data_IF_908256530550
#
_entry.id   IF_908256530550
#
_cell.length_a   1.000
_cell.length_b   1.000
_cell.length_c   1.000
_cell.angle_alpha   90.00
_cell.angle_beta   90.00
_cell.angle_gamma   90.00
#
_symmetry.space_group_name_H-M   'P 1'
#
loop_
_entity.id
_entity.type
_entity.pdbx_description
1 polymer ?
#
# COMPACT_ATOMS: atom_id res chain seq x y z
N UNK A 1 -8.30 -18.56 9.54
CA UNK A 1 -10.27 -17.79 10.05
C UNK A 1 -11.40 -18.61 9.18
N UNK A 2 -12.38 -19.16 9.48
CA UNK A 2 -13.16 -19.55 8.77
C UNK A 2 -14.07 -18.39 8.66
N UNK A 3 -14.72 -18.24 7.65
CA UNK A 3 -15.95 -17.07 6.84
C UNK A 3 -16.83 -18.31 6.85
N UNK A 4 -17.52 -18.76 8.01
CA UNK A 4 -18.45 -19.05 7.89
C UNK A 4 -19.74 -17.92 8.31
N UNK A 5 -20.47 -17.63 7.09
CA UNK A 5 -22.36 -17.16 7.54
C UNK A 5 -22.75 -16.88 6.37
N UNK A 6 -23.94 -17.94 6.22
CA UNK A 6 -24.91 -17.24 5.31
C UNK A 6 -25.28 -18.08 3.57
N UNK A 7 -25.05 -19.80 3.39
CA UNK A 7 -25.05 -19.77 2.54
C UNK A 7 -26.48 -19.69 2.14
N UNK A 8 -26.38 -18.76 1.35
CA UNK A 8 -28.08 -18.94 -0.03
C UNK A 8 -27.29 -19.80 -0.79
N UNK A 9 -27.92 -20.56 -1.27
CA UNK A 9 -28.13 -21.27 -2.10
C UNK A 9 -28.05 -20.60 -3.66
N UNK A 10 -26.36 -20.57 -4.08
CA UNK A 10 -26.28 -19.36 -5.50
C UNK A 10 -25.87 -20.39 -6.89
N UNK A 11 -27.36 -20.38 -7.28
CA UNK A 11 -27.30 -21.25 -8.74
C UNK A 11 -26.25 -20.29 -9.41
N UNK A 12 -25.89 -21.17 -11.06
CA UNK A 12 -25.30 -21.03 -11.64
C UNK A 12 -25.73 -19.63 -12.45
N UNK A 13 -27.02 -19.73 -12.53
CA UNK A 13 -27.88 -17.94 -12.98
C UNK A 13 -27.72 -17.08 -11.96
N UNK A 14 -27.70 -17.33 -10.47
CA UNK A 14 -27.18 -16.15 -9.52
C UNK A 14 -25.85 -15.27 -10.24
N UNK A 15 -25.08 -16.51 -10.02
CA UNK A 15 -23.63 -16.39 -10.41
C UNK A 15 -23.26 -15.43 -11.69
N UNK A 16 -24.17 -15.67 -12.87
CA UNK A 16 -23.95 -15.01 -13.47
C UNK A 16 -24.38 -13.87 -13.74
N UNK A 17 -25.62 -13.46 -13.64
CA UNK A 17 -26.40 -12.38 -12.68
C UNK A 17 -25.21 -11.72 -12.21
N UNK A 18 -24.68 -11.88 -11.07
CA UNK A 18 -23.68 -11.11 -10.08
C UNK A 18 -22.82 -10.74 -11.06
N UNK A 19 -22.21 -11.29 -11.97
CA UNK A 19 -20.82 -10.66 -12.70
C UNK A 19 -21.42 -9.89 -13.60
N UNK A 20 -22.73 -10.21 -14.54
CA UNK A 20 -23.14 -8.82 -15.43
C UNK A 20 -23.47 -7.92 -14.84
N UNK A 21 -23.85 -7.91 -13.33
CA UNK A 21 -24.00 -6.26 -12.62
C UNK A 21 -22.86 -5.77 -12.12
N UNK A 22 -21.76 -6.63 -12.17
CA UNK A 22 -20.81 -6.19 -11.64
C UNK A 22 -19.70 -5.19 -13.11
N UNK A 23 -19.45 -6.14 -14.07
CA UNK A 23 -19.84 -5.32 -15.38
C UNK A 23 -19.99 -4.38 -15.46
N UNK A 24 -21.70 -4.15 -15.78
CA UNK A 24 -22.37 -2.83 -15.65
C UNK A 24 -21.70 -1.70 -15.00
N UNK A 25 -21.58 -2.24 -13.71
CA UNK A 25 -20.69 -1.47 -13.06
C UNK A 25 -19.29 -0.73 -13.02
N UNK A 26 -18.81 -1.17 -13.61
CA UNK A 26 -17.42 -1.14 -13.57
C UNK A 26 -17.68 0.53 -14.67
N UNK A 27 -15.88 1.22 -14.23
CA UNK A 27 -15.69 2.56 -15.24
C UNK A 27 -15.34 2.12 -16.38
N UNK A 28 -15.84 2.71 -17.32
CA UNK A 28 -15.18 2.30 -18.68
C UNK A 28 -13.75 1.91 -19.18
N UNK A 29 -12.52 3.17 -18.18
CA UNK A 29 -11.69 3.11 -18.56
C UNK A 29 -11.12 2.86 -17.28
N UNK A 30 -11.18 1.09 -16.75
CA UNK A 30 -10.76 0.28 -15.09
C UNK A 30 -8.84 0.92 -15.39
N UNK A 31 -8.37 1.67 -15.03
CA UNK A 31 -7.07 2.21 -14.85
C UNK A 31 -6.44 1.51 -12.93
N UNK A 32 -7.51 0.87 -12.47
CA UNK A 32 -6.92 0.50 -11.08
C UNK A 32 -6.62 -0.79 -10.60
N UNK A 33 -5.86 -0.81 -10.03
CA UNK A 33 -5.46 -2.34 -9.34
C UNK A 33 -6.29 -2.98 -8.90
N UNK A 34 -6.98 -4.89 -9.16
CA UNK A 34 -7.84 -5.53 -8.84
C UNK A 34 -8.24 -5.01 -7.29
N UNK A 35 -7.30 -4.88 -6.36
CA UNK A 35 -7.79 -4.32 -5.06
C UNK A 35 -8.69 -3.28 -4.59
N UNK A 36 -7.84 -1.98 -5.63
CA UNK A 36 -8.32 -0.58 -5.75
C UNK A 36 -10.00 -0.86 -6.67
N UNK A 37 -10.40 -1.38 -7.60
CA UNK A 37 -11.45 -1.38 -8.04
C UNK A 37 -12.58 -1.94 -7.50
N UNK A 38 -12.09 -3.50 -6.91
CA UNK A 38 -12.79 -3.75 -5.82
C UNK A 38 -13.38 -3.22 -4.59
N UNK A 39 -12.60 -2.43 -4.26
CA UNK A 39 -13.04 -1.34 -2.74
C UNK A 39 -13.65 -0.21 -2.97
N UNK A 40 -13.64 0.12 -4.16
CA UNK A 40 -14.46 1.60 -5.36
C UNK A 40 -16.04 0.86 -5.78
N UNK A 41 -15.91 -0.23 -5.52
CA UNK A 41 -17.76 -1.19 -6.01
C UNK A 41 -18.48 -0.62 -5.72
N UNK A 42 -19.47 -0.10 -6.04
CA UNK A 42 -20.60 0.38 -5.08
C UNK A 42 -21.59 -0.83 -4.97
N UNK A 43 -21.50 -1.90 -4.06
CA UNK A 43 -22.18 -3.06 -4.01
C UNK A 43 -23.44 -3.02 -3.94
N UNK A 44 -24.34 -2.19 -3.37
CA UNK A 44 -25.40 -1.98 -3.16
C UNK A 44 -26.05 -1.64 -4.57
N UNK A 45 -25.58 -1.39 -5.82
CA UNK A 45 -26.53 -1.68 -7.02
C UNK A 45 -25.74 -2.71 -7.76
N UNK A 46 -25.01 -3.40 -7.16
CA UNK A 46 -24.88 -4.70 -7.36
C UNK A 46 -25.66 -5.85 -6.71
N UNK A 47 -26.46 -5.46 -5.53
CA UNK A 47 -27.18 -6.14 -5.10
C UNK A 47 -28.67 -6.74 -5.83
N UNK A 48 -29.52 -7.58 -5.75
CA UNK A 48 -30.51 -8.32 -6.29
C UNK A 48 -30.92 -9.69 -6.08
N UNK A 49 -32.24 -9.19 -6.43
CA UNK A 49 -32.78 -10.72 -5.47
C UNK A 49 -32.79 -10.49 -4.13
N UNK A 50 -32.87 -11.71 -3.57
CA UNK A 50 -32.91 -11.46 -1.94
C UNK A 50 -31.42 -11.57 -1.21
N UNK A 51 -30.28 -11.51 -2.45
CA UNK A 51 -29.05 -10.89 -2.02
C UNK A 51 -28.59 -9.22 -2.45
N UNK A 52 -28.17 -9.19 -1.17
CA UNK A 52 -27.54 -7.70 -0.93
C UNK A 52 -26.41 -7.50 -1.23
N UNK A 53 -26.07 -5.98 -1.07
CA UNK A 53 -24.59 -6.04 -1.85
C UNK A 53 -23.16 -6.68 -0.79
N UNK A 54 -23.59 -7.04 0.57
CA UNK A 54 -22.39 -7.18 1.28
C UNK A 54 -22.54 -9.19 0.94
N UNK A 55 -23.90 -9.51 0.68
CA UNK A 55 -23.69 -11.07 0.03
C UNK A 55 -23.11 -11.22 -1.41
N UNK A 56 -23.62 -10.58 -2.19
CA UNK A 56 -22.85 -10.32 -3.54
C UNK A 56 -20.84 -10.09 -3.51
N UNK A 57 -20.51 -8.83 -2.37
CA UNK A 57 -19.56 -8.76 -2.18
C UNK A 57 -18.50 -10.05 -1.93
N UNK A 58 -19.23 -10.85 -0.95
CA UNK A 58 -18.65 -12.57 -0.37
C UNK A 58 -18.34 -13.02 -1.40
N UNK A 59 -19.80 -13.24 -2.29
CA UNK A 59 -19.35 -14.07 -3.20
C UNK A 59 -18.47 -13.76 -4.33
N UNK A 60 -18.18 -12.63 -4.58
CA UNK A 60 -17.11 -12.26 -5.78
C UNK A 60 -16.13 -12.30 -5.01
N UNK A 61 -15.91 -12.75 -3.35
CA UNK A 61 -14.36 -12.79 -2.62
C UNK A 61 -13.80 -14.41 -3.13
N UNK A 62 -14.66 -14.93 -2.99
CA UNK A 62 -15.08 -16.59 -2.97
C UNK A 62 -14.34 -16.89 -4.40
N UNK A 63 -15.22 -16.03 -5.50
CA UNK A 63 -14.96 -16.64 -7.06
C UNK A 63 -13.45 -16.23 -7.48
N UNK A 64 -13.36 -15.10 -6.96
CA UNK A 64 -12.37 -14.59 -7.18
C UNK A 64 -10.73 -15.08 -6.20
N UNK A 65 -10.97 -15.37 -5.49
CA UNK A 65 -10.38 -16.39 -4.43
C UNK A 65 -9.90 -17.31 -5.13
N UNK A 66 -10.67 -18.31 -5.95
CA UNK A 66 -10.36 -19.10 -6.29
C UNK A 66 -10.15 -19.54 -7.81
N UNK A 67 -10.51 -18.41 -8.61
CA UNK A 67 -9.84 -17.54 -9.55
C UNK A 67 -8.08 -17.58 -9.51
N UNK A 68 -7.99 -16.91 -8.36
CA UNK A 68 -6.38 -16.59 -8.15
C UNK A 68 -5.73 -18.03 -7.58
N UNK A 69 -6.40 -18.61 -7.16
CA UNK A 69 -5.68 -19.97 -7.30
C UNK A 69 -5.48 -21.05 -8.27
N UNK A 70 -6.10 -20.65 -9.35
CA UNK A 70 -5.88 -20.78 -10.95
C UNK A 70 -4.45 -19.59 -11.85
N UNK A 71 -3.92 -20.29 -10.95
CA UNK A 71 -2.61 -19.78 -12.03
C UNK A 71 -1.89 -20.53 -12.81
N UNK A 72 -1.53 -20.70 -13.81
CA UNK A 72 -0.57 -21.39 -14.38
C UNK A 72 1.21 -21.05 -14.30
N UNK A 73 1.59 -22.11 -14.37
CA UNK A 73 3.18 -21.51 -14.09
C UNK A 73 3.81 -20.36 -15.30
N UNK A 74 2.94 -20.68 -16.39
CA UNK A 74 3.35 -19.24 -17.72
C UNK A 74 2.85 -17.95 -16.92
N UNK A 75 1.33 -18.09 -16.63
CA UNK A 75 1.07 -16.77 -16.22
C UNK A 75 1.81 -15.85 -14.58
N UNK A 76 2.02 -16.61 -13.83
CA UNK A 76 3.18 -16.41 -12.68
C UNK A 76 4.63 -16.02 -13.31
N UNK A 77 5.04 -16.78 -13.92
CA UNK A 77 6.25 -16.41 -15.21
C UNK A 77 6.53 -14.83 -15.63
N UNK A 78 5.24 -14.64 -16.65
CA UNK A 78 4.79 -13.69 -16.83
C UNK A 78 5.00 -12.38 -16.20
N UNK A 79 4.28 -12.62 -14.82
CA UNK A 79 3.68 -11.55 -14.31
C UNK A 79 5.35 -11.54 -13.23
N UNK A 80 5.93 -12.41 -13.20
CA UNK A 80 7.36 -12.22 -12.77
C UNK A 80 8.57 -11.06 -13.44
N UNK A 81 8.06 -11.71 -14.25
CA UNK A 81 8.69 -10.73 -15.31
C UNK A 81 8.65 -9.37 -15.69
N UNK A 82 7.06 -9.33 -15.92
CA UNK A 82 7.17 -7.94 -15.30
C UNK A 82 7.10 -6.97 -14.27
N UNK A 83 7.26 -7.80 -13.38
CA UNK A 83 7.58 -7.01 -12.26
C UNK A 83 8.63 -6.72 -12.07
N UNK A 84 9.61 -7.90 -12.27
CA UNK A 84 11.30 -7.32 -12.51
C UNK A 84 11.46 -6.18 -12.97
N UNK A 85 10.93 -5.79 -14.09
CA UNK A 85 10.88 -4.44 -15.31
C UNK A 85 9.95 -3.26 -14.73
N UNK A 86 9.44 -3.53 -13.47
CA UNK A 86 8.26 -2.23 -13.12
C UNK A 86 9.30 -1.74 -12.01
N UNK A 87 9.66 -0.69 -11.64
CA UNK A 87 9.77 -0.25 -10.65
C UNK A 87 8.52 1.07 -9.81
N UNK A 88 7.79 0.34 -10.11
CA UNK A 88 6.67 0.73 -9.23
C UNK A 88 6.76 0.08 -7.86
N UNK A 89 7.51 0.59 -6.85
CA UNK A 89 7.54 0.66 -5.57
C UNK A 89 6.74 -0.81 -4.81
N UNK A 90 7.50 -2.15 -4.57
CA UNK A 90 7.66 -2.85 -3.39
C UNK A 90 8.04 -2.21 -2.26
N UNK A 91 6.90 -1.55 -1.49
CA UNK A 91 7.35 -0.41 -0.75
C UNK A 91 7.78 -1.65 0.72
N UNK A 92 8.54 -2.60 0.79
CA UNK A 92 9.09 -3.31 1.77
C UNK A 92 10.45 -4.38 0.72
N UNK A 93 11.31 -3.03 0.65
CA UNK A 93 12.42 -4.02 0.16
C UNK A 93 12.96 -4.79 1.87
N UNK A 94 12.72 -6.37 1.44
CA UNK A 94 13.42 -7.03 2.84
C UNK A 94 14.87 -5.79 3.26
N UNK A 95 14.89 -6.04 3.99
CA UNK A 95 15.98 -5.16 4.37
C UNK A 95 17.20 -6.86 4.62
N UNK A 96 18.02 -7.25 3.24
CA UNK A 96 18.57 -8.23 3.60
C UNK A 96 19.76 -7.51 4.40
N UNK A 97 20.23 -8.62 5.33
CA UNK A 97 21.89 -7.93 6.08
C UNK A 97 22.75 -7.71 5.59
N UNK A 98 22.80 -8.06 4.07
CA UNK A 98 23.69 -7.82 3.50
C UNK A 98 24.10 -6.74 2.84
N UNK A 99 23.04 -5.59 2.53
CA UNK A 99 22.31 -4.91 1.60
C UNK A 99 23.02 -3.69 2.26
N UNK A 100 24.47 -2.85 1.42
CA UNK A 100 24.28 -1.48 2.50
C UNK A 100 23.76 -0.51 2.55
N UNK A 101 23.83 -0.20 3.89
CA UNK A 101 22.44 0.77 4.41
C UNK A 101 22.81 2.15 3.38
N UNK A 102 21.85 2.86 2.72
CA UNK A 102 21.70 3.94 2.11
C UNK A 102 22.71 4.59 2.94
N UNK A 103 23.53 5.49 1.86
CA UNK A 103 24.14 6.66 2.79
C UNK A 103 23.11 7.97 3.44
N UNK A 104 23.71 8.16 4.59
CA UNK A 104 22.77 9.18 5.29
C UNK A 104 23.01 10.43 4.80
N UNK A 105 21.73 11.63 4.54
CA UNK A 105 21.94 12.39 3.74
C UNK A 105 21.82 13.24 5.16
N UNK A 106 22.33 14.84 4.90
CA UNK A 106 22.67 15.95 5.36
C UNK A 106 21.76 15.80 6.84
N UNK A 107 20.22 15.81 6.20
CA UNK A 107 18.95 16.13 6.95
C UNK A 107 19.17 15.15 7.82
N UNK A 108 19.37 14.14 7.84
CA UNK A 108 19.07 12.49 8.73
C UNK A 108 20.35 12.81 9.48
N UNK A 109 21.55 13.17 9.56
CA UNK A 109 22.54 13.30 10.45
C UNK A 109 22.37 14.35 11.23
N UNK A 110 22.05 15.64 11.10
CA UNK A 110 21.86 16.47 11.58
C UNK A 110 20.20 15.90 12.73
N UNK A 111 19.67 15.36 12.07
CA UNK A 111 18.85 14.68 13.05
C UNK A 111 18.77 14.00 14.32
N UNK A 112 19.68 12.79 13.68
CA UNK A 112 20.60 12.33 14.73
C UNK A 112 20.72 12.40 15.59
N UNK A 113 22.09 13.56 15.33
CA UNK A 113 22.97 14.12 16.03
C UNK A 113 21.92 15.40 16.93
N UNK A 114 20.97 15.79 17.19
CA UNK A 114 20.17 16.90 17.52
C UNK A 114 18.94 16.43 17.94
N UNK A 115 18.16 15.35 17.83
CA UNK A 115 17.36 14.81 18.42
C UNK A 115 17.66 14.29 19.85
N UNK A 116 19.03 13.75 20.72
CA UNK A 116 18.69 13.75 21.75
C UNK A 116 18.68 14.60 22.71
N UNK A 117 19.88 15.54 22.53
CA UNK A 117 19.51 17.28 23.01
C UNK A 117 18.39 17.68 22.93
N UNK A 118 17.32 17.83 22.20
CA UNK A 118 16.26 18.09 21.77
C UNK A 118 15.09 17.10 22.25
N UNK A 119 15.20 16.43 22.80
CA UNK A 119 14.30 15.02 23.50
C UNK A 119 14.73 15.80 25.04
N UNK A 120 15.97 15.65 25.65
CA UNK A 120 16.46 15.93 26.81
C UNK A 120 15.61 17.68 27.49
N UNK A 121 15.58 18.46 26.24
CA UNK A 121 15.19 19.81 26.35
C UNK A 121 13.41 20.11 26.63
N UNK A 122 13.03 19.04 25.63
CA UNK A 122 11.39 18.92 25.58
C UNK A 122 11.03 17.48 25.73
N UNK A 123 11.11 16.70 26.96
CA UNK A 123 10.29 15.32 27.14
C UNK A 123 9.50 14.77 26.89
N UNK A 124 8.34 16.39 27.33
CA UNK A 124 6.62 15.91 26.53
C UNK A 124 6.38 16.27 25.32
N UNK A 125 7.35 16.54 24.37
CA UNK A 125 7.09 16.31 23.04
C UNK A 125 6.74 14.89 22.15
N UNK A 126 6.42 14.78 21.68
CA UNK A 126 5.88 13.52 21.03
C UNK A 126 6.85 13.47 19.76
N UNK A 127 7.45 12.53 19.19
CA UNK A 127 8.84 12.20 18.48
C UNK A 127 7.96 12.60 17.13
N UNK A 128 6.68 12.92 16.78
CA UNK A 128 6.40 13.54 15.31
C UNK A 128 6.38 14.81 15.67
N UNK A 129 6.11 15.80 16.86
CA UNK A 129 6.05 16.79 16.86
C UNK A 129 7.71 17.36 16.41
N UNK A 130 8.18 16.59 17.28
CA UNK A 130 9.77 16.79 17.49
C UNK A 130 10.65 16.71 15.78
N UNK A 131 10.11 15.94 15.05
CA UNK A 131 10.35 15.67 13.99
C UNK A 131 10.14 17.33 13.16
N UNK A 132 9.33 17.68 13.45
CA UNK A 132 8.29 19.39 12.45
C UNK A 132 9.59 20.53 13.34
N UNK A 133 9.28 20.35 14.47
CA UNK A 133 10.41 21.20 14.74
C UNK A 133 12.19 21.00 14.26
N UNK A 134 12.63 20.45 14.26
CA UNK A 134 13.92 20.06 13.22
C UNK A 134 14.06 20.11 12.10
N UNK A 135 13.02 19.60 11.60
CA UNK A 135 12.76 20.28 10.39
C UNK A 135 12.97 21.63 9.68
N UNK A 136 12.46 22.32 10.31
CA UNK A 136 12.01 24.28 10.58
C UNK A 136 13.61 24.23 11.23
N UNK A 137 13.89 24.02 11.78
CA UNK A 137 15.35 24.83 12.45
C UNK A 137 16.50 23.93 11.56
N UNK A 138 16.59 22.82 10.38
CA UNK A 138 17.21 22.48 9.32
C UNK A 138 17.27 23.53 8.26
N UNK A 139 15.83 23.89 8.06
CA UNK A 139 15.66 25.07 7.13
C UNK A 139 16.12 26.74 7.51
N UNK A 140 16.25 26.93 8.75
CA UNK A 140 16.75 27.74 9.34
C UNK A 140 18.47 28.11 9.46
N UNK A 141 18.80 26.73 8.87
CA UNK A 141 20.16 26.95 9.63
C UNK A 141 21.10 27.83 8.53
N UNK A 142 22.14 28.53 9.32
CA UNK A 142 23.21 29.53 8.29
C UNK A 142 23.35 28.37 7.50
N UNK A 143 23.88 28.42 5.75
CA UNK A 143 24.39 28.22 4.77
C UNK A 143 25.61 27.54 5.37
N UNK A 144 26.86 27.98 6.15
CA UNK A 144 28.08 27.57 6.76
C UNK A 144 27.83 26.16 7.18
N UNK A 145 26.54 25.81 8.05
CA UNK A 145 26.45 24.96 9.10
C UNK A 145 25.89 23.55 7.88
N UNK A 146 24.78 23.95 7.02
CA UNK A 146 24.71 23.25 5.82
C UNK A 146 25.69 22.93 4.84
N UNK A 147 26.74 23.34 4.79
CA UNK A 147 27.69 23.12 3.74
C UNK A 147 28.78 22.41 4.84
N UNK A 148 28.69 22.11 6.29
CA UNK A 148 29.86 21.46 6.66
C UNK A 148 29.07 19.74 6.72
N UNK A 149 27.75 19.96 7.01
CA UNK A 149 26.99 18.76 7.00
C UNK A 149 26.77 17.99 5.52
N UNK A 150 27.36 18.47 4.41
CA UNK A 150 27.73 18.35 3.24
C UNK A 150 28.40 17.79 2.65
N UNK A 151 30.05 18.71 3.48
CA UNK A 151 31.08 18.39 3.33
C UNK A 151 31.31 16.64 3.54
N UNK A 152 30.67 16.36 4.89
CA UNK A 152 30.69 14.99 5.55
C UNK A 152 29.84 13.84 5.38
N UNK A 153 29.13 14.14 4.22
CA UNK A 153 28.37 13.22 3.28
C UNK A 153 29.01 12.72 2.32
N UNK A 154 30.09 13.52 1.65
CA UNK A 154 30.97 13.21 0.68
C UNK A 154 32.07 12.25 1.38
N UNK A 155 32.49 12.32 2.50
CA UNK A 155 33.65 11.45 2.72
C UNK A 155 32.80 10.12 3.23
#
# INVERSE_FOLDING_TARGET
MMLSQGQGDWSKEDVEKLLERMEKNLPSNDSHTFKTAQSLMDWEKVAFKAFSGQMCKQKWLEISYNLRKLRTLSELVLEAKENVHSSHKSRKLEKHPDFPKKPLTSYIRFFTEMRPQYLQKHPQLSNQELTKVLSEEYKKLPEQMKQKLLRQQQG
#
